data_IF_313490552725
#
_entry.id   IF_313490552725
#
_cell.length_a   1.000
_cell.length_b   1.000
_cell.length_c   1.000
_cell.angle_alpha   90.00
_cell.angle_beta   90.00
_cell.angle_gamma   90.00
#
_symmetry.space_group_name_H-M   'P 1'
#
loop_
_entity.id
_entity.type
_entity.pdbx_description
1 polymer ?
#
# COMPACT_ATOMS: atom_id res chain seq x y z
N UNK A 1 9.36 -6.53 -15.87
CA UNK A 1 9.66 -5.69 -14.31
C UNK A 1 11.02 -6.45 -13.95
N UNK A 2 11.42 -7.33 -13.37
CA UNK A 2 12.85 -7.90 -12.81
C UNK A 2 13.44 -7.94 -14.45
N UNK A 3 12.90 -8.81 -15.24
CA UNK A 3 14.13 -8.41 -17.08
C UNK A 3 14.02 -6.79 -17.01
N UNK A 4 13.24 -6.12 -17.06
CA UNK A 4 13.17 -4.89 -17.06
C UNK A 4 14.20 -3.68 -16.68
N UNK A 5 14.01 -4.03 -15.48
CA UNK A 5 15.28 -3.56 -14.79
C UNK A 5 16.30 -3.77 -15.07
N UNK A 6 16.68 -5.04 -15.06
CA UNK A 6 18.01 -5.35 -15.93
C UNK A 6 18.75 -5.07 -16.76
N UNK A 7 17.65 -4.73 -18.06
CA UNK A 7 17.93 -4.01 -19.31
C UNK A 7 18.39 -2.47 -19.43
N UNK A 8 17.40 -1.70 -17.98
CA UNK A 8 17.30 -0.84 -18.07
C UNK A 8 18.86 0.03 -17.65
N UNK A 9 19.41 -0.94 -16.87
CA UNK A 9 20.23 -0.70 -15.99
C UNK A 9 21.42 -0.57 -16.80
N UNK A 10 21.43 -1.51 -18.13
CA UNK A 10 22.48 -1.65 -19.33
C UNK A 10 22.30 -0.21 -19.61
N UNK A 11 21.49 0.14 -20.25
CA UNK A 11 20.76 1.22 -20.92
C UNK A 11 21.41 3.01 -20.59
N UNK A 12 21.97 2.85 -19.33
CA UNK A 12 22.03 4.30 -18.55
C UNK A 12 20.93 4.82 -17.63
N UNK A 13 21.19 4.77 -16.41
CA UNK A 13 20.25 4.62 -15.24
C UNK A 13 19.88 6.38 -15.43
N UNK A 14 18.53 6.70 -15.51
CA UNK A 14 17.86 7.95 -15.24
C UNK A 14 18.49 8.94 -14.26
N UNK A 15 19.22 9.77 -14.75
CA UNK A 15 20.17 10.52 -13.54
C UNK A 15 18.92 10.68 -12.43
N UNK A 16 19.27 10.79 -11.35
CA UNK A 16 18.83 11.23 -10.35
C UNK A 16 17.80 10.37 -9.34
N UNK A 17 17.76 9.18 -10.07
CA UNK A 17 16.83 8.41 -9.23
C UNK A 17 17.24 7.03 -8.46
N UNK A 18 16.84 6.87 -7.44
CA UNK A 18 17.66 5.12 -6.74
C UNK A 18 17.18 4.42 -7.53
N UNK A 19 18.00 3.27 -7.44
CA UNK A 19 18.37 2.02 -7.83
C UNK A 19 16.75 1.37 -7.48
N UNK A 20 16.36 1.55 -6.03
CA UNK A 20 15.33 0.82 -5.63
C UNK A 20 14.03 1.37 -5.84
N UNK A 21 13.98 2.73 -5.79
CA UNK A 21 13.07 3.85 -6.46
C UNK A 21 13.06 2.97 -7.92
N UNK A 22 13.77 2.80 -8.73
CA UNK A 22 13.28 2.63 -10.03
C UNK A 22 12.81 1.23 -10.07
N UNK A 23 13.50 0.06 -8.93
CA UNK A 23 12.74 -1.46 -9.64
C UNK A 23 11.66 -1.08 -8.80
N UNK A 24 11.12 -0.05 -7.52
CA UNK A 24 9.65 0.18 -7.02
C UNK A 24 8.93 0.58 -8.19
N UNK A 25 9.12 1.62 -8.66
CA UNK A 25 8.16 1.62 -10.04
C UNK A 25 7.85 0.88 -11.06
N UNK A 26 9.03 0.04 -11.49
CA UNK A 26 8.43 -1.46 -12.47
C UNK A 26 7.42 -2.37 -11.64
N UNK A 27 7.63 -2.82 -10.05
CA UNK A 27 6.84 -3.56 -9.40
C UNK A 27 5.76 -2.95 -9.77
N UNK A 28 4.99 -1.87 -9.33
CA UNK A 28 4.22 -1.35 -9.02
C UNK A 28 3.48 -1.34 -10.37
N UNK A 29 4.16 -1.05 -11.30
CA UNK A 29 3.66 -0.96 -13.12
C UNK A 29 3.26 -1.95 -13.05
N UNK A 30 4.11 -2.68 -13.00
CA UNK A 30 3.78 -4.55 -13.36
C UNK A 30 2.61 -4.98 -12.71
N UNK A 31 2.66 -4.75 -11.16
CA UNK A 31 0.81 -5.26 -10.52
C UNK A 31 0.28 -4.71 -10.87
N UNK A 32 0.07 -3.09 -11.22
CA UNK A 32 -1.54 -2.02 -11.56
C UNK A 32 -1.62 -2.83 -12.69
N UNK A 33 -0.86 -3.51 -14.20
CA UNK A 33 -1.46 -3.54 -15.59
C UNK A 33 -1.40 -5.33 -15.18
N UNK A 34 -1.54 -6.39 -14.07
CA UNK A 34 -1.96 -7.60 -14.18
C UNK A 34 -3.97 -7.80 -14.67
N UNK A 35 -3.91 -8.85 -15.23
CA UNK A 35 -5.46 -9.38 -15.66
C UNK A 35 -6.36 -9.07 -14.31
N UNK A 36 -6.06 -8.90 -13.16
CA UNK A 36 -7.34 -9.33 -12.25
C UNK A 36 -7.30 -7.89 -11.20
N UNK A 37 -8.64 -7.27 -11.14
CA UNK A 37 -8.56 -5.67 -11.27
C UNK A 37 -8.45 -5.42 -9.51
N UNK A 38 -8.94 -6.67 -8.50
CA UNK A 38 -8.55 -6.48 -7.14
C UNK A 38 -7.29 -6.43 -6.82
N UNK A 39 -6.61 -7.09 -7.45
CA UNK A 39 -4.83 -7.60 -7.45
C UNK A 39 -4.00 -5.88 -8.14
N UNK A 40 -5.04 -5.69 -9.04
CA UNK A 40 -4.17 -3.85 -9.38
C UNK A 40 -4.08 -2.79 -8.90
N UNK A 41 -5.47 -2.78 -8.09
CA UNK A 41 -5.97 -2.16 -7.05
C UNK A 41 -5.25 -2.16 -5.96
N UNK A 42 -4.86 -3.16 -5.58
CA UNK A 42 -4.24 -3.60 -4.30
C UNK A 42 -2.76 -2.58 -4.31
N UNK A 43 -2.25 -3.00 -5.72
CA UNK A 43 -0.64 -2.43 -6.31
C UNK A 43 -0.96 -0.68 -6.36
N UNK A 44 -2.27 -0.23 -6.64
CA UNK A 44 -2.28 1.11 -6.83
C UNK A 44 -2.54 1.74 -5.42
N UNK A 45 -3.22 0.86 -4.74
CA UNK A 45 -3.21 1.59 -3.12
C UNK A 45 -1.81 1.76 -2.47
N UNK A 46 -0.80 0.84 -2.71
CA UNK A 46 -0.15 0.75 -2.02
C UNK A 46 0.89 1.59 -2.33
N UNK A 47 1.22 1.80 -3.64
CA UNK A 47 1.82 2.95 -4.56
C UNK A 47 1.30 4.35 -3.56
N UNK A 48 0.39 4.56 -3.99
CA UNK A 48 -1.12 5.75 -3.34
C UNK A 48 -0.18 6.58 -1.92
N UNK A 49 -0.64 5.22 -1.45
CA UNK A 49 -0.22 5.36 0.38
C UNK A 49 0.73 5.87 0.75
N UNK A 50 2.06 4.77 -0.37
CA UNK A 50 3.32 5.32 0.29
C UNK A 50 3.94 6.61 -0.71
N UNK A 51 3.95 7.11 -1.49
CA UNK A 51 4.08 8.64 -1.99
C UNK A 51 3.18 9.64 -1.45
N UNK A 52 2.06 9.05 -0.96
CA UNK A 52 1.03 10.46 0.18
C UNK A 52 2.19 10.38 1.57
N UNK A 53 2.35 9.66 1.56
CA UNK A 53 3.36 9.28 3.02
C UNK A 53 4.29 9.86 2.97
N UNK A 54 5.15 9.92 1.98
CA UNK A 54 7.23 10.74 1.36
C UNK A 54 6.41 11.85 1.16
N UNK A 55 5.98 12.11 0.60
CA UNK A 55 5.04 13.43 0.18
C UNK A 55 4.79 14.50 1.22
N UNK A 56 4.37 13.91 2.08
CA UNK A 56 3.78 14.93 3.61
C UNK A 56 4.98 14.31 4.15
N UNK A 57 6.02 13.82 4.64
CA UNK A 57 6.82 13.90 5.29
C UNK A 57 8.09 14.73 4.54
N UNK A 58 8.27 14.88 3.39
CA UNK A 58 9.18 15.86 2.78
C UNK A 58 8.76 17.35 3.27
N UNK A 59 7.48 17.64 2.54
CA UNK A 59 6.60 19.05 2.82
C UNK A 59 7.04 19.24 3.86
N UNK A 60 7.41 18.64 4.72
CA UNK A 60 7.16 18.95 6.55
C UNK A 60 8.78 19.19 6.37
N UNK A 61 9.83 18.89 5.90
CA UNK A 61 11.43 19.16 6.33
C UNK A 61 11.82 19.51 4.98
N UNK A 62 10.80 20.57 4.55
CA UNK A 62 11.46 21.31 2.73
C UNK A 62 12.15 20.74 2.05
N UNK A 63 11.76 19.22 1.72
CA UNK A 63 13.12 19.05 0.79
C UNK A 63 12.15 18.85 -0.47
N UNK A 64 13.06 18.67 -1.71
CA UNK A 64 12.47 18.35 -2.63
C UNK A 64 11.36 17.15 -2.99
N UNK A 65 10.59 17.09 -4.04
CA UNK A 65 9.85 15.84 -3.44
C UNK A 65 9.69 15.37 -4.72
N UNK A 66 9.97 15.74 -5.98
CA UNK A 66 9.61 15.65 -7.73
C UNK A 66 10.74 14.11 -7.68
N UNK A 67 11.78 13.71 -6.96
CA UNK A 67 12.90 13.07 -6.90
C UNK A 67 12.41 11.72 -5.82
N UNK A 68 11.02 11.68 -5.22
CA UNK A 68 11.08 10.94 -3.95
C UNK A 68 9.52 10.30 -4.67
N UNK A 69 8.79 10.72 -5.71
CA UNK A 69 7.46 10.24 -5.63
C UNK A 69 8.09 8.86 -7.01
N UNK A 70 7.52 7.98 -6.46
CA UNK A 70 7.55 6.39 -7.49
C UNK A 70 6.34 6.32 -7.90
N UNK A 71 6.72 6.25 -9.17
CA UNK A 71 5.59 5.53 -10.66
C UNK A 71 4.87 6.75 -11.43
N UNK A 72 4.13 6.59 -12.05
CA UNK A 72 3.66 7.48 -12.87
C UNK A 72 2.14 7.67 -13.15
N UNK A 73 1.63 7.87 -12.01
CA UNK A 73 -0.05 8.03 -11.93
C UNK A 73 -0.86 9.62 -11.87
N UNK A 74 -1.85 9.27 -12.03
CA UNK A 74 -2.27 10.93 -11.79
C UNK A 74 -2.18 11.23 -10.21
N UNK A 75 -2.13 10.48 -9.44
CA UNK A 75 -1.60 10.83 -8.39
C UNK A 75 -0.63 11.16 -7.95
N UNK A 76 0.44 10.52 -8.44
CA UNK A 76 2.15 10.83 -8.99
C UNK A 76 2.00 12.28 -9.12
N UNK A 77 1.46 12.36 -10.21
CA UNK A 77 1.56 13.70 -10.89
C UNK A 77 1.56 15.05 -9.99
N UNK A 78 0.18 15.05 -8.96
CA UNK A 78 -0.65 15.92 -8.19
C UNK A 78 0.56 16.04 -7.08
N UNK A 79 1.25 14.85 -6.63
CA UNK A 79 2.36 15.05 -5.55
C UNK A 79 3.33 15.73 -5.74
N UNK A 80 3.98 15.22 -7.38
CA UNK A 80 4.80 16.19 -7.71
C UNK A 80 5.31 17.82 -8.14
N UNK A 81 3.35 17.91 -8.25
CA UNK A 81 3.26 19.28 -8.80
C UNK A 81 2.24 20.55 -7.78
N UNK A 82 1.91 19.65 -7.13
CA UNK A 82 0.88 20.53 -6.92
C UNK A 82 1.57 21.47 -5.54
N UNK A 83 1.11 22.65 -5.27
CA UNK A 83 1.53 23.17 -4.49
C UNK A 83 0.42 23.32 -2.81
N UNK A 84 -1.27 22.80 -3.18
CA UNK A 84 -2.33 22.79 -2.03
C UNK A 84 -1.31 21.65 -0.87
N UNK A 85 -1.92 22.10 0.03
CA UNK A 85 -2.00 21.33 1.43
C UNK A 85 -1.86 20.00 1.26
N UNK A 86 -3.07 19.51 0.89
CA UNK A 86 -3.85 17.94 0.71
C UNK A 86 -3.67 17.45 -0.98
N UNK A 87 -2.38 18.36 -1.78
CA UNK A 87 -2.20 18.28 -3.27
C UNK A 87 -2.98 18.19 -4.30
N UNK A 88 -4.18 18.67 -4.14
CA UNK A 88 -5.61 18.08 -4.68
C UNK A 88 -6.40 17.02 -4.33
N UNK A 89 -5.60 16.48 -3.24
CA UNK A 89 -6.34 14.94 -3.23
C UNK A 89 -7.46 14.39 -2.87
N UNK A 90 -7.56 15.63 -1.96
CA UNK A 90 -9.30 15.15 -1.14
C UNK A 90 -10.32 14.87 -1.92
N UNK A 91 -10.73 15.53 -2.71
CA UNK A 91 -11.68 14.81 -3.42
C UNK A 91 -11.63 13.03 -4.43
N UNK A 92 -10.26 13.13 -4.44
CA UNK A 92 -10.00 12.18 -5.95
C UNK A 92 -9.27 10.60 -4.67
N UNK A 93 -8.73 10.92 -3.55
CA UNK A 93 -7.68 10.08 -2.64
C UNK A 93 -9.30 9.71 -1.38
N UNK A 94 -10.08 9.43 -1.34
CA UNK A 94 -10.77 8.82 -0.29
C UNK A 94 -10.48 9.07 1.49
N UNK A 95 -9.30 8.22 1.16
CA UNK A 95 -8.54 8.10 2.50
C UNK A 95 -7.14 8.86 2.81
N UNK A 96 -7.23 9.90 2.22
CA UNK A 96 -6.04 11.12 2.18
C UNK A 96 -6.31 11.45 3.71
N UNK A 97 -7.48 12.42 3.92
CA UNK A 97 -7.27 12.36 5.18
C UNK A 97 -6.86 11.85 6.72
N UNK A 98 -7.39 10.37 6.16
CA UNK A 98 -6.84 9.94 7.33
C UNK A 98 -5.37 8.98 7.49
N UNK A 99 -4.83 9.55 5.78
CA UNK A 99 -3.19 9.18 6.28
C UNK A 99 -2.59 10.14 6.67
N UNK A 100 -2.93 11.38 6.50
CA UNK A 100 -3.15 12.73 6.87
C UNK A 100 -2.56 12.08 8.63
N UNK A 101 -3.69 12.24 8.97
CA UNK A 101 -3.89 12.10 10.52
C UNK A 101 -2.84 10.96 10.70
N UNK A 102 -2.55 9.46 10.32
CA UNK A 102 -1.55 8.95 10.52
C UNK A 102 -0.22 9.52 10.33
N UNK A 103 -0.10 10.06 9.50
CA UNK A 103 1.32 11.00 9.52
C UNK A 103 1.78 11.66 10.41
N UNK A 104 1.29 12.24 11.14
CA UNK A 104 1.02 13.21 12.70
C UNK A 104 1.45 12.11 13.61
N UNK A 105 1.12 10.65 13.60
CA UNK A 105 1.61 9.90 14.92
C UNK A 105 3.13 9.70 14.83
N UNK A 106 3.49 10.73 16.62
CA UNK A 106 5.14 10.76 16.27
C UNK A 106 5.55 9.12 16.61
N UNK A 107 4.93 7.68 17.71
CA UNK A 107 5.38 6.92 17.18
C UNK A 107 5.23 6.08 16.55
N UNK A 108 6.67 5.91 16.09
CA UNK A 108 6.78 4.89 14.22
C UNK A 108 6.13 3.87 14.28
N UNK A 109 5.88 2.70 15.69
CA UNK A 109 5.18 1.33 15.72
C UNK A 109 3.69 1.65 15.88
N UNK A 110 3.06 2.39 16.55
CA UNK A 110 1.51 2.63 16.40
C UNK A 110 1.29 3.29 14.84
N UNK A 111 2.24 3.99 14.41
CA UNK A 111 1.97 4.77 12.87
C UNK A 111 2.24 3.52 11.86
N UNK A 112 2.86 2.59 11.88
CA UNK A 112 2.88 1.29 10.89
C UNK A 112 1.78 0.74 11.13
N UNK A 113 1.26 0.43 12.32
CA UNK A 113 0.27 -0.17 13.00
C UNK A 113 -1.11 0.15 12.04
N UNK A 114 -1.20 1.81 12.04
CA UNK A 114 -2.20 2.17 11.88
C UNK A 114 -2.24 2.50 10.08
N UNK A 115 -1.39 2.35 9.64
CA UNK A 115 -1.06 2.31 8.20
C UNK A 115 -1.85 0.44 7.91
N UNK A 116 -1.20 -0.18 8.33
CA UNK A 116 -1.35 -1.77 8.49
C UNK A 116 -3.15 -1.89 8.67
N UNK A 117 -3.58 -0.97 9.63
CA UNK A 117 -4.92 -0.93 9.60
C UNK A 117 -5.93 -0.70 8.37
N UNK A 118 -5.19 0.68 8.28
CA UNK A 118 -6.04 0.92 6.91
C UNK A 118 -5.97 0.26 5.53
N UNK A 119 -4.99 -0.71 5.48
CA UNK A 119 -4.84 -1.68 4.35
C UNK A 119 -5.24 -2.80 4.53
N UNK A 120 -5.63 -3.24 5.99
CA UNK A 120 -6.71 -4.58 6.17
C UNK A 120 -8.16 -3.97 5.97
N UNK A 121 -8.54 -2.57 6.31
CA UNK A 121 -10.23 -2.51 6.08
C UNK A 121 -10.32 -2.03 4.69
N UNK A 122 -9.66 -1.84 3.99
CA UNK A 122 -9.50 -1.89 2.03
C UNK A 122 -9.22 -3.49 1.43
N UNK A 123 -8.80 -4.07 2.37
CA UNK A 123 -9.02 -5.48 1.90
C UNK A 123 -10.32 -6.48 2.13
N UNK A 124 -10.90 -5.79 3.79
CA UNK A 124 -12.28 -6.54 3.66
C UNK A 124 -13.49 -5.92 2.97
N UNK A 125 -13.06 -4.54 2.48
CA UNK A 125 -13.86 -3.81 1.55
C UNK A 125 -14.24 -4.64 0.58
N UNK A 126 -13.18 -4.39 -0.18
CA UNK A 126 -12.76 -5.11 -1.50
C UNK A 126 -13.14 -6.17 -2.16
N UNK A 127 -12.96 -6.88 -0.98
CA UNK A 127 -13.19 -8.70 -0.39
C UNK A 127 -14.30 -8.76 0.02
N UNK A 128 -15.31 -8.04 0.08
CA UNK A 128 -16.54 -8.13 0.92
C UNK A 128 -17.67 -9.30 0.08
N UNK A 129 -17.75 -8.87 -1.39
CA UNK A 129 -18.21 -9.95 -2.03
C UNK A 129 -17.83 -11.11 -2.60
N UNK A 130 -16.62 -11.46 -2.44
CA UNK A 130 -15.55 -12.59 -2.78
C UNK A 130 -15.43 -13.66 -2.09
N UNK A 131 -16.63 -14.67 -2.52
CA UNK A 131 -16.99 -15.77 -1.85
C UNK A 131 -16.14 -16.89 -2.26
N UNK A 132 -16.19 -17.04 -2.95
CA UNK A 132 -15.68 -18.11 -3.68
C UNK A 132 -14.56 -17.91 -5.11
N UNK A 133 -13.76 -17.22 -4.86
CA UNK A 133 -12.66 -16.56 -5.92
C UNK A 133 -11.52 -16.63 -5.31
N UNK A 134 -10.12 -15.93 -6.23
CA UNK A 134 -9.18 -16.21 -6.19
C UNK A 134 -8.79 -14.86 -5.09
N UNK A 135 -9.16 -14.00 -5.72
CA UNK A 135 -9.45 -12.40 -4.95
C UNK A 135 -9.46 -12.86 -3.02
N UNK A 136 -10.14 -13.88 -2.95
CA UNK A 136 -10.35 -14.37 -1.47
C UNK A 136 -9.28 -14.90 -1.30
N UNK A 137 -8.93 -15.66 -1.49
CA UNK A 137 -7.57 -16.59 -1.39
C UNK A 137 -6.27 -15.44 -1.38
N UNK A 138 -6.41 -14.26 -2.15
CA UNK A 138 -5.28 -13.47 -2.25
C UNK A 138 -5.55 -12.36 -0.97
N UNK A 139 -6.33 -12.43 -0.71
CA UNK A 139 -7.11 -11.18 0.75
C UNK A 139 -6.44 -12.26 2.01
N UNK A 140 -6.62 -13.23 1.70
CA UNK A 140 -6.49 -14.15 3.26
C UNK A 140 -4.63 -14.13 3.02
N UNK A 141 -4.10 -14.08 1.74
CA UNK A 141 -2.37 -14.23 2.14
C UNK A 141 -1.77 -12.86 2.60
N UNK A 142 -2.64 -11.64 1.60
CA UNK A 142 -2.04 -10.31 2.69
C UNK A 142 -2.38 -10.13 4.32
N UNK A 143 -3.27 -10.48 4.60
CA UNK A 143 -4.00 -10.16 5.92
C UNK A 143 -2.94 -11.54 6.78
N UNK A 144 -2.27 -12.54 6.36
CA UNK A 144 -1.55 -13.81 6.97
C UNK A 144 -0.09 -12.73 6.90
N UNK A 145 0.22 -11.87 5.87
CA UNK A 145 1.34 -11.12 6.04
C UNK A 145 1.76 -10.50 6.78
N UNK A 146 0.50 -9.63 7.04
CA UNK A 146 0.13 -8.30 7.53
C UNK A 146 0.44 -8.74 9.28
N UNK A 147 -0.39 -9.97 9.61
CA UNK A 147 0.06 -10.52 11.10
C UNK A 147 1.20 -11.51 11.53
N UNK A 148 1.74 -11.95 10.35
CA UNK A 148 3.12 -12.03 10.23
C UNK A 148 4.19 -11.21 11.03
N UNK A 149 4.23 -9.89 10.35
CA UNK A 149 4.48 -9.19 10.77
C UNK A 149 4.62 -8.32 12.21
N UNK A 150 3.41 -8.44 12.76
CA UNK A 150 2.96 -7.85 14.05
C UNK A 150 3.14 -9.07 14.41
N UNK A 151 3.57 -9.80 14.87
CA UNK A 151 3.84 -11.09 15.52
C UNK A 151 5.72 -11.01 16.05
N UNK A 152 6.43 -10.46 14.72
CA UNK A 152 7.69 -10.09 14.67
C UNK A 152 7.68 -8.58 15.50
N UNK A 153 7.16 -8.17 15.21
CA UNK A 153 7.05 -6.87 16.51
C UNK A 153 6.00 -6.63 18.16
N UNK A 154 5.23 -7.92 17.88
CA UNK A 154 4.77 -8.17 19.69
C UNK A 154 3.94 -9.48 19.25
N UNK A 155 4.94 -10.38 19.65
CA UNK A 155 4.12 -11.89 20.06
C UNK A 155 2.97 -12.69 20.30
N UNK A 156 2.70 -11.39 21.25
CA UNK A 156 1.48 -11.63 22.62
C UNK A 156 0.14 -10.98 21.55
N UNK A 157 0.39 -10.17 21.13
CA UNK A 157 -0.99 -9.56 20.40
C UNK A 157 -0.68 -10.59 18.97
N UNK A 158 -0.24 -10.52 18.55
CA UNK A 158 0.12 -11.21 17.12
C UNK A 158 -0.80 -12.46 17.17
N UNK A 159 -0.44 -13.64 18.23
CA UNK A 159 -0.89 -14.55 18.01
C UNK A 159 -2.28 -14.54 18.22
N UNK A 160 -3.21 -13.44 19.49
CA UNK A 160 -4.33 -13.28 19.53
C UNK A 160 -4.98 -12.97 18.24
N UNK A 161 -4.62 -11.99 17.14
CA UNK A 161 -5.21 -11.59 15.86
C UNK A 161 -5.01 -12.68 14.93
N UNK A 162 -4.09 -13.78 15.04
CA UNK A 162 -4.19 -15.25 14.75
C UNK A 162 -5.39 -15.79 14.59
N UNK A 163 -5.21 -16.08 15.79
CA UNK A 163 -6.51 -16.72 16.47
C UNK A 163 -7.97 -16.37 15.75
N UNK A 164 -8.05 -15.18 15.79
CA UNK A 164 -9.31 -14.01 15.74
C UNK A 164 -9.52 -14.66 14.41
N UNK A 165 -8.91 -14.43 13.44
CA UNK A 165 -8.70 -14.56 12.28
C UNK A 165 -8.90 -15.82 11.53
N UNK A 166 -9.03 -17.17 11.85
CA UNK A 166 -8.72 -18.47 12.00
C UNK A 166 -10.59 -19.12 12.42
N UNK A 167 -10.49 -18.14 13.81
CA UNK A 167 -12.56 -18.18 14.15
C UNK A 167 -13.37 -17.50 12.97
N UNK A 168 -12.89 -16.22 12.39
CA UNK A 168 -13.71 -15.88 11.53
C UNK A 168 -13.92 -16.29 10.22
N UNK A 169 -12.57 -16.85 9.87
CA UNK A 169 -13.23 -17.95 8.60
C UNK A 169 -13.54 -18.91 8.62
N UNK A 170 -13.82 -19.61 9.86
CA UNK A 170 -14.70 -21.08 10.19
C UNK A 170 -16.48 -20.80 10.66
N UNK A 171 -15.78 -19.17 10.97
CA UNK A 171 -17.60 -18.70 10.90
C UNK A 171 -18.37 -18.36 9.70
N UNK A 172 -17.60 -18.34 8.86
CA UNK A 172 -17.93 -17.54 7.41
C UNK A 172 -18.33 -18.93 6.88
N UNK A 173 -17.75 -19.57 7.34
CA UNK A 173 -17.61 -21.17 6.18
C UNK A 173 -18.79 -22.17 6.81
N UNK A 174 -20.32 -21.07 6.78
CA UNK A 174 -21.27 -22.27 7.29
C UNK A 174 -22.09 -22.62 6.03
N UNK A 175 -22.14 -24.19 6.21
CA UNK A 175 -22.63 -24.28 4.93
C UNK A 175 -24.24 -24.59 4.91
N UNK A 176 -25.52 -24.20 3.80
CA UNK A 176 -26.47 -24.04 4.54
C UNK A 176 -26.89 -25.18 4.43
N UNK A 177 -27.78 -25.59 5.51
CA UNK A 177 -28.80 -26.82 5.34
C UNK A 177 -29.63 -27.10 3.86
#
# INVERSE_FOLDING_TARGET
FIFEYYNGFESGGRDGVSQEDHLSALYYEYGMNCGNAFVASWFELNLNINNILTALTVRKYKWEIASLIVGNTDVCESLRTSGARDFGLLGDVGYFDRLLKISEIQELTDREKRIDAMRWDWIEEMSFFNYFTIERLYAFLLQMDMIERWISLDKEKGSRLFRNMIDSLKNEVQIPK
#
